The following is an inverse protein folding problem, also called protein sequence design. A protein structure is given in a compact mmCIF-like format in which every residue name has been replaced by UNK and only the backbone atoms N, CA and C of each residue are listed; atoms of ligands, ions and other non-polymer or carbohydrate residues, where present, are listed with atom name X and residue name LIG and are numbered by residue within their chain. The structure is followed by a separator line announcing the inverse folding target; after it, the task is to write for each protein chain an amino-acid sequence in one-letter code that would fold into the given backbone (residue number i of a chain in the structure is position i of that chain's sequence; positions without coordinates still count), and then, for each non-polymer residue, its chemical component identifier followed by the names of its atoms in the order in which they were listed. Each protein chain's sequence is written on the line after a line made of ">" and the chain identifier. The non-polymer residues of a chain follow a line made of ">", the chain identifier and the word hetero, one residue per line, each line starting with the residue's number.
data_IF_623246937323
#
_entry.id   IF_623246937323
#
_cell.length_a   1.000
_cell.length_b   1.000
_cell.length_c   1.000
_cell.angle_alpha   90.00
_cell.angle_beta   90.00
_cell.angle_gamma   90.00
#
_symmetry.space_group_name_H-M   'P 1'
#
loop_
_entity.id
_entity.type
_entity.pdbx_description
1 polymer ?
#
# COMPACT_ATOMS: atom_id res chain seq x y z
N UNK A 1 -14.64 -1.51 -25.30
CA UNK A 1 -14.14 -1.68 -23.78
C UNK A 1 -13.11 -3.15 -23.75
N UNK A 2 -13.06 -3.58 -24.94
CA UNK A 2 -12.06 -4.70 -25.25
C UNK A 2 -10.88 -4.72 -25.12
N UNK A 3 -10.18 -3.78 -25.62
CA UNK A 3 -8.75 -3.37 -25.60
C UNK A 3 -8.37 -1.71 -24.90
N UNK A 4 -9.14 -1.72 -23.73
CA UNK A 4 -8.78 -0.84 -22.81
C UNK A 4 -8.00 -1.51 -22.04
N UNK A 5 -7.17 -0.70 -20.96
CA UNK A 5 -6.10 -1.28 -20.02
C UNK A 5 -6.68 -1.12 -18.85
N UNK A 6 -6.27 -1.66 -17.57
CA UNK A 6 -7.17 -1.32 -16.58
C UNK A 6 -6.74 0.20 -16.09
N UNK A 7 -5.22 0.74 -16.54
CA UNK A 7 -4.56 2.16 -16.41
C UNK A 7 -5.75 3.37 -17.25
N UNK A 8 -6.16 2.92 -18.27
CA UNK A 8 -6.93 3.44 -18.92
C UNK A 8 -8.74 4.04 -18.26
N UNK A 9 -8.68 3.10 -17.37
CA UNK A 9 -9.94 2.92 -16.55
C UNK A 9 -9.95 3.45 -14.99
N UNK A 10 -8.56 3.66 -14.93
CA UNK A 10 -8.50 4.25 -13.54
C UNK A 10 -9.03 5.85 -13.22
N UNK A 11 -9.30 6.34 -14.23
CA UNK A 11 -10.25 8.02 -14.05
C UNK A 11 -11.34 7.65 -15.19
N UNK A 12 -12.86 8.28 -14.41
CA UNK A 12 -13.83 7.97 -15.55
C UNK A 12 -13.95 9.32 -16.23
N UNK A 13 -14.53 9.04 -17.38
CA UNK A 13 -14.46 10.32 -18.11
C UNK A 13 -15.59 11.17 -17.21
N UNK A 14 -15.70 12.25 -18.13
CA UNK A 14 -16.84 13.10 -17.03
C UNK A 14 -18.24 12.59 -17.51
N UNK A 15 -18.37 11.94 -18.69
CA UNK A 15 -19.70 11.66 -18.80
C UNK A 15 -19.81 10.16 -18.35
N UNK A 16 -19.09 9.69 -17.31
CA UNK A 16 -19.48 8.70 -16.78
C UNK A 16 -20.55 8.13 -15.38
N UNK A 17 -21.72 7.64 -16.39
CA UNK A 17 -22.35 7.06 -15.55
C UNK A 17 -22.18 5.48 -14.52
N UNK A 18 -23.33 4.82 -14.01
CA UNK A 18 -23.99 3.91 -13.30
C UNK A 18 -23.45 2.76 -14.33
N UNK A 19 -23.84 3.04 -15.68
CA UNK A 19 -23.59 2.01 -16.85
C UNK A 19 -22.31 1.91 -16.95
N UNK A 20 -21.35 2.76 -17.02
CA UNK A 20 -19.89 2.61 -16.74
C UNK A 20 -19.15 2.03 -15.70
N UNK A 21 -19.79 2.60 -14.76
CA UNK A 21 -19.10 1.96 -13.76
C UNK A 21 -19.27 0.81 -13.38
N UNK A 22 -20.66 -0.11 -13.99
CA UNK A 22 -20.58 -1.73 -14.08
C UNK A 22 -20.02 -2.30 -14.61
N UNK A 23 -20.36 -1.67 -16.21
CA UNK A 23 -19.03 -1.67 -17.36
C UNK A 23 -17.76 -2.22 -16.99
N UNK A 24 -17.02 -1.04 -16.32
CA UNK A 24 -15.79 -1.53 -15.56
C UNK A 24 -15.35 -1.54 -14.74
N UNK A 25 -16.16 -2.76 -13.75
CA UNK A 25 -16.40 -3.73 -12.65
C UNK A 25 -16.20 -4.81 -13.92
N UNK A 26 -17.21 -5.45 -14.82
CA UNK A 26 -17.21 -6.58 -15.93
C UNK A 26 -15.92 -6.85 -16.49
N UNK A 27 -15.85 -5.61 -16.41
CA UNK A 27 -14.02 -5.57 -17.59
C UNK A 27 -12.59 -6.19 -16.43
N UNK A 28 -12.68 -5.50 -15.16
CA UNK A 28 -11.85 -5.63 -14.72
C UNK A 28 -11.72 -7.14 -14.36
N UNK A 29 -13.24 -7.58 -13.52
CA UNK A 29 -13.29 -9.21 -13.73
C UNK A 29 -13.00 -10.01 -14.49
N UNK A 30 -13.07 -9.73 -16.08
CA UNK A 30 -12.50 -9.99 -17.24
C UNK A 30 -10.52 -10.24 -17.68
N UNK A 31 -10.62 -9.08 -17.07
CA UNK A 31 -8.92 -8.66 -17.28
C UNK A 31 -7.96 -9.71 -15.92
N UNK A 32 -8.57 -10.20 -15.20
CA UNK A 32 -7.80 -10.87 -14.14
C UNK A 32 -8.15 -12.39 -14.45
N UNK A 33 -9.51 -12.89 -14.93
CA UNK A 33 -9.55 -13.87 -15.47
C UNK A 33 -8.15 -14.67 -16.30
N UNK A 34 -7.92 -13.46 -17.41
CA UNK A 34 -6.96 -13.20 -18.53
C UNK A 34 -5.74 -13.70 -17.65
N UNK A 35 -5.28 -12.82 -16.66
CA UNK A 35 -4.08 -13.02 -16.02
C UNK A 35 -4.07 -14.60 -15.34
N UNK A 36 -5.32 -15.20 -14.82
CA UNK A 36 -5.09 -16.43 -14.26
C UNK A 36 -4.79 -17.64 -15.42
N UNK A 37 -5.74 -17.62 -16.53
CA UNK A 37 -5.99 -18.25 -17.40
C UNK A 37 -4.00 -18.34 -18.29
N UNK A 38 -3.86 -17.34 -18.69
CA UNK A 38 -2.43 -17.03 -19.33
C UNK A 38 -1.37 -17.84 -18.15
N UNK A 39 -1.73 -18.01 -17.11
CA UNK A 39 -0.77 -18.38 -15.87
C UNK A 39 -0.90 -19.72 -15.43
N UNK A 40 -2.09 -20.77 -15.94
CA UNK A 40 -2.55 -21.90 -15.82
C UNK A 40 -3.12 -22.20 -14.33
N UNK A 41 -3.44 -21.02 -13.98
CA UNK A 41 -4.30 -20.74 -12.47
C UNK A 41 -6.00 -21.31 -12.54
N UNK A 42 -5.89 -22.14 -13.38
CA UNK A 42 -7.28 -22.36 -13.64
C UNK A 42 -8.48 -21.85 -13.13
N UNK A 43 -8.75 -20.58 -13.63
CA UNK A 43 -10.20 -20.22 -12.98
C UNK A 43 -11.24 -20.22 -13.35
N UNK A 44 -12.53 -20.18 -12.08
CA UNK A 44 -13.89 -20.46 -12.10
C UNK A 44 -14.52 -19.13 -11.88
N UNK A 45 -14.74 -18.40 -12.99
CA UNK A 45 -15.55 -16.95 -12.38
C UNK A 45 -16.85 -16.96 -12.37
N UNK A 46 -17.77 -15.92 -11.74
CA UNK A 46 -19.17 -16.32 -11.80
C UNK A 46 -19.99 -17.05 -11.29
N UNK A 47 -18.86 -17.63 -9.25
CA UNK A 47 -19.74 -18.28 -8.63
C UNK A 47 -20.77 -17.58 -8.23
N UNK A 48 -22.16 -18.39 -8.09
CA UNK A 48 -23.07 -18.38 -7.29
C UNK A 48 -23.69 -19.78 -6.40
N UNK A 49 -23.52 -20.52 -5.38
CA UNK A 49 -23.67 -20.98 -4.85
C UNK A 49 -25.43 -20.69 -3.84
N UNK A 50 -25.92 -21.26 -3.64
CA UNK A 50 -27.04 -20.42 -3.33
C UNK A 50 -27.48 -19.60 -2.04
N UNK A 51 -27.02 -18.65 -2.04
CA UNK A 51 -27.06 -17.40 -1.24
C UNK A 51 -25.64 -16.39 -0.82
N UNK A 52 -24.31 -17.09 -1.49
CA UNK A 52 -23.03 -16.42 -1.63
C UNK A 52 -22.66 -16.16 -2.22
N UNK A 53 -22.79 -14.89 -3.13
CA UNK A 53 -22.01 -14.35 -4.35
C UNK A 53 -20.45 -14.29 -4.01
N UNK A 54 -19.72 -15.15 -5.06
CA UNK A 54 -18.13 -14.28 -5.18
C UNK A 54 -17.80 -14.58 -6.53
N UNK A 55 -16.73 -13.72 -6.85
CA UNK A 55 -16.47 -13.36 -8.42
C UNK A 55 -15.91 -14.40 -8.91
N UNK A 56 -15.30 -15.16 -7.90
CA UNK A 56 -14.37 -16.48 -8.77
C UNK A 56 -13.42 -17.64 -7.99
N UNK A 57 -13.19 -18.38 -8.20
CA UNK A 57 -11.51 -19.21 -7.58
C UNK A 57 -10.94 -19.12 -8.85
N UNK A 58 -9.75 -20.00 -8.20
CA UNK A 58 -8.73 -20.38 -8.83
C UNK A 58 -7.39 -21.29 -8.23
N UNK A 59 -6.59 -21.76 -8.80
CA UNK A 59 -5.82 -22.93 -8.20
C UNK A 59 -4.15 -21.98 -8.50
N UNK A 60 -3.27 -22.10 -6.97
CA UNK A 60 -1.97 -22.11 -7.36
C UNK A 60 -1.42 -23.54 -6.75
N UNK A 61 -0.41 -23.90 -7.97
CA UNK A 61 0.43 -24.96 -7.35
C UNK A 61 -0.43 -25.92 -6.46
N UNK A 62 -0.65 -26.62 -5.03
CA UNK A 62 -1.80 -27.42 -4.73
C UNK A 62 -2.71 -26.61 -3.84
N UNK A 63 -3.05 -25.09 -3.73
CA UNK A 63 -3.83 -24.57 -2.66
C UNK A 63 -4.71 -23.90 -3.84
N UNK A 64 -6.34 -24.02 -3.37
CA UNK A 64 -7.22 -23.38 -3.88
C UNK A 64 -7.81 -22.30 -3.04
N UNK A 65 -8.11 -20.76 -3.94
CA UNK A 65 -8.15 -19.72 -3.76
C UNK A 65 -9.20 -18.92 -4.30
N UNK A 66 -10.18 -18.39 -3.21
CA UNK A 66 -11.33 -17.63 -3.54
C UNK A 66 -10.66 -16.53 -4.40
N UNK A 67 -11.54 -15.67 -5.04
CA UNK A 67 -11.12 -14.23 -5.64
C UNK A 67 -12.73 -13.24 -5.34
N UNK A 68 -12.02 -12.45 -5.04
CA UNK A 68 -13.06 -11.20 -4.66
C UNK A 68 -12.63 -9.69 -5.41
N UNK A 69 -13.20 -9.08 -6.43
CA UNK A 69 -12.36 -8.05 -6.82
C UNK A 69 -13.91 -6.78 -6.78
N UNK A 70 -13.00 -5.61 -6.61
CA UNK A 70 -13.78 -4.25 -6.31
C UNK A 70 -13.52 -3.37 -6.90
N UNK A 71 -14.02 -2.45 -7.58
CA UNK A 71 -13.33 -1.12 -8.83
C UNK A 71 -14.58 0.06 -8.10
N UNK A 72 -14.42 0.18 -6.33
CA UNK A 72 -15.24 1.51 -5.81
C UNK A 72 -14.66 2.86 -6.55
N UNK A 73 -15.32 3.81 -5.99
CA UNK A 73 -14.87 4.83 -5.73
C UNK A 73 -13.78 5.66 -4.79
N UNK A 74 -14.17 5.10 -3.50
CA UNK A 74 -12.95 5.30 -2.36
C UNK A 74 -12.81 4.19 -1.71
N UNK A 75 -11.42 4.18 -1.35
CA UNK A 75 -10.85 2.93 -0.62
C UNK A 75 -11.70 1.81 0.00
N UNK A 76 -11.50 1.00 -0.38
CA UNK A 76 -12.21 -0.80 0.39
C UNK A 76 -12.35 -0.71 1.71
N UNK A 77 -13.21 -0.49 2.98
CA UNK A 77 -13.43 -0.26 3.78
C UNK A 77 -12.98 -2.08 4.78
N UNK A 78 -13.08 -2.18 5.79
CA UNK A 78 -12.46 -3.41 7.22
C UNK A 78 -14.07 -3.87 6.33
N UNK A 79 -14.90 -3.57 6.62
CA UNK A 79 -16.54 -4.38 6.26
C UNK A 79 -16.50 -4.99 4.98
N UNK A 80 -15.91 -4.45 4.07
CA UNK A 80 -15.64 -5.25 2.76
C UNK A 80 -14.91 -6.80 3.10
N UNK A 81 -13.75 -6.40 3.48
CA UNK A 81 -12.57 -7.38 3.85
C UNK A 81 -13.20 -8.54 4.99
N UNK A 82 -14.21 -8.00 5.61
CA UNK A 82 -14.99 -9.23 6.84
C UNK A 82 -15.71 -9.44 6.30
N UNK A 83 -16.48 -9.21 5.30
CA UNK A 83 -17.57 -10.03 4.55
C UNK A 83 -17.19 -11.33 3.73
N UNK A 84 -16.25 -10.74 3.00
CA UNK A 84 -15.50 -11.70 2.15
C UNK A 84 -14.54 -12.23 3.25
N UNK A 85 -13.88 -12.16 4.61
CA UNK A 85 -13.32 -13.21 5.06
C UNK A 85 -14.42 -14.08 5.96
N UNK A 86 -15.07 -13.96 6.07
CA UNK A 86 -16.58 -14.86 6.52
C UNK A 86 -16.82 -16.18 5.14
N UNK A 87 -16.64 -15.66 3.91
CA UNK A 87 -17.07 -16.64 2.66
C UNK A 87 -16.23 -17.57 2.65
N UNK A 88 -14.54 -16.87 2.90
CA UNK A 88 -13.41 -17.56 2.86
C UNK A 88 -13.49 -18.61 4.36
N UNK A 89 -13.86 -18.29 5.49
CA UNK A 89 -13.99 -19.23 6.42
C UNK A 89 -15.04 -20.16 6.23
N UNK A 90 -15.69 -20.05 5.45
CA UNK A 90 -16.80 -20.69 5.00
C UNK A 90 -16.41 -22.62 4.37
N UNK A 91 -15.45 -22.35 3.44
CA UNK A 91 -15.05 -23.00 2.75
C UNK A 91 -13.80 -24.58 3.31
N UNK A 92 -13.04 -25.34 2.69
CA UNK A 92 -12.38 -25.96 2.87
C UNK A 92 -10.92 -25.26 3.65
N UNK A 93 -10.36 -26.07 4.86
CA UNK A 93 -9.44 -25.26 5.42
C UNK A 93 -7.90 -25.66 4.49
N UNK A 94 -7.51 -24.48 4.91
CA UNK A 94 -6.53 -24.35 3.82
C UNK A 94 -6.76 -23.50 2.99
N UNK A 95 -8.19 -23.26 2.48
CA UNK A 95 -8.81 -22.27 1.73
C UNK A 95 -8.08 -20.56 1.48
N UNK A 96 -7.36 -20.14 0.94
CA UNK A 96 -7.31 -18.53 1.01
C UNK A 96 -7.84 -17.58 0.20
N UNK A 97 -8.38 -16.58 0.72
CA UNK A 97 -8.59 -16.00 -0.13
C UNK A 97 -8.01 -14.34 -0.60
N UNK A 98 -7.94 -14.18 -2.01
CA UNK A 98 -7.45 -13.04 -2.77
C UNK A 98 -8.39 -12.01 -2.89
N UNK A 99 -8.60 -10.96 -2.19
CA UNK A 99 -8.67 -9.49 -2.63
C UNK A 99 -8.24 -8.69 -3.41
N UNK A 100 -9.04 -8.26 -4.58
CA UNK A 100 -8.29 -7.46 -5.67
C UNK A 100 -8.64 -6.06 -5.52
N UNK A 101 -8.29 -4.85 -5.65
CA UNK A 101 -8.81 -3.74 -5.35
C UNK A 101 -8.36 -2.75 -6.55
N UNK A 102 -9.01 -2.28 -7.22
CA UNK A 102 -8.44 -0.99 -8.02
C UNK A 102 -8.56 0.07 -7.54
N UNK A 103 -8.98 0.43 -5.93
CA UNK A 103 -8.80 1.45 -5.32
C UNK A 103 -8.44 1.32 -4.08
N UNK A 104 -7.54 0.13 -3.73
CA UNK A 104 -7.10 -0.11 -2.53
C UNK A 104 -7.80 -0.20 -1.36
N UNK A 105 -7.12 -0.03 -0.14
CA UNK A 105 -7.53 -0.54 1.04
C UNK A 105 -7.27 0.54 1.84
N UNK A 106 -8.19 1.06 2.85
CA UNK A 106 -8.40 2.13 3.39
C UNK A 106 -7.23 1.75 5.26
N UNK A 107 -6.23 2.44 5.62
CA UNK A 107 -5.48 2.07 6.36
C UNK A 107 -5.80 1.52 7.55
N UNK A 108 -7.13 1.51 8.36
CA UNK A 108 -7.72 0.23 9.19
C UNK A 108 -8.31 -0.14 8.47
N UNK A 109 -8.33 -0.87 7.21
CA UNK A 109 -8.55 -2.15 6.82
C UNK A 109 -8.14 -3.06 6.70
N UNK A 110 -6.40 -2.62 5.93
CA UNK A 110 -5.83 -3.82 7.00
C UNK A 110 -5.17 -4.17 8.16
N UNK A 111 -5.06 -2.75 9.21
CA UNK A 111 -5.12 -3.27 10.36
C UNK A 111 -6.29 -4.07 10.96
N UNK A 112 -7.66 -3.82 10.66
CA UNK A 112 -8.77 -4.47 11.08
C UNK A 112 -8.73 -5.90 11.06
N UNK A 113 -7.75 -6.95 9.84
CA UNK A 113 -7.56 -8.09 9.38
C UNK A 113 -6.48 -8.28 10.29
N UNK A 114 -5.67 -7.89 10.83
CA UNK A 114 -4.92 -8.34 11.69
C UNK A 114 -5.27 -8.16 13.35
N UNK A 115 -5.83 -7.93 13.77
CA UNK A 115 -6.68 -7.90 14.66
C UNK A 115 -7.50 -9.47 15.09
N UNK A 116 -7.79 -9.70 13.72
CA UNK A 116 -8.08 -11.33 13.84
C UNK A 116 -7.20 -12.36 13.95
N UNK A 117 -7.25 -13.40 14.57
CA UNK A 117 -6.18 -13.85 14.87
C UNK A 117 -5.93 -15.22 13.89
N UNK A 118 -6.39 -15.45 12.88
CA UNK A 118 -6.33 -15.62 11.17
C UNK A 118 -5.90 -15.53 10.26
N UNK A 119 -4.96 -15.25 9.92
CA UNK A 119 -5.08 -14.58 8.53
C UNK A 119 -5.30 -15.29 7.16
N UNK A 120 -6.32 -15.64 6.41
CA UNK A 120 -6.37 -16.21 5.06
C UNK A 120 -6.62 -15.59 4.31
N UNK A 121 -6.03 -14.27 4.05
CA UNK A 121 -7.05 -13.47 3.24
C UNK A 121 -5.70 -12.52 2.37
N UNK A 122 -5.00 -12.58 1.45
CA UNK A 122 -4.52 -11.71 0.40
C UNK A 122 -4.95 -10.69 -0.24
N UNK A 123 -4.09 -9.22 -0.34
CA UNK A 123 -4.58 -8.14 -0.48
C UNK A 123 -3.63 -7.49 -1.96
N UNK A 124 -4.07 -7.63 -2.81
CA UNK A 124 -3.48 -6.98 -4.24
C UNK A 124 -4.73 -5.13 -4.04
N UNK A 125 -3.26 -4.14 -4.08
CA UNK A 125 -4.13 -3.01 -4.51
C UNK A 125 -3.96 -2.91 -5.77
N UNK A 126 -3.95 -1.62 -6.26
CA UNK A 126 -4.05 -1.04 -8.11
C UNK A 126 -2.45 -1.29 -8.54
N UNK A 127 -1.56 -0.41 -7.71
CA UNK A 127 -0.39 -0.57 -8.07
C UNK A 127 -0.01 -2.05 -8.23
N UNK A 128 -0.13 -2.83 -7.84
CA UNK A 128 -0.10 -4.27 -8.01
C UNK A 128 -0.42 -4.82 -9.02
N UNK A 129 -1.75 -5.02 -9.96
CA UNK A 129 -2.87 -4.97 -11.12
C UNK A 129 -1.99 -4.43 -11.71
N UNK A 130 -1.35 -3.25 -11.79
CA UNK A 130 -1.05 -2.05 -13.10
C UNK A 130 0.74 -2.87 -13.28
N UNK A 131 1.41 -3.04 -12.16
CA UNK A 131 2.69 -3.54 -12.47
C UNK A 131 2.43 -5.11 -12.55
N UNK A 132 1.21 -6.05 -12.92
CA UNK A 132 1.12 -7.31 -13.74
C UNK A 132 0.74 -6.92 -14.84
N UNK A 133 -0.61 -5.94 -15.43
CA UNK A 133 -0.37 -5.49 -16.75
C UNK A 133 0.50 -4.88 -17.12
N UNK A 134 1.32 -4.27 -16.86
CA UNK A 134 2.64 -3.87 -17.64
C UNK A 134 4.05 -4.46 -17.98
N UNK A 135 3.46 -5.90 -17.23
CA UNK A 135 4.69 -7.49 -17.39
C UNK A 135 5.50 -6.93 -16.72
N UNK A 136 5.76 -6.43 -15.45
CA UNK A 136 6.88 -6.29 -14.51
C UNK A 136 6.91 -7.05 -14.17
N UNK A 137 5.78 -7.94 -13.44
CA UNK A 137 5.53 -9.45 -12.45
C UNK A 137 4.39 -9.78 -13.21
N UNK A 138 4.79 -11.45 -12.92
CA UNK A 138 3.35 -12.28 -13.28
C UNK A 138 2.99 -12.35 -11.94
N UNK A 139 1.57 -12.82 -12.44
CA UNK A 139 0.46 -12.71 -11.33
C UNK A 139 0.51 -14.45 -10.18
N UNK A 140 1.15 -15.08 -10.83
CA UNK A 140 1.30 -16.35 -9.96
C UNK A 140 2.48 -15.63 -9.04
N UNK A 141 3.47 -15.19 -10.02
CA UNK A 141 4.84 -14.65 -9.30
C UNK A 141 4.56 -13.66 -8.05
N UNK A 142 3.39 -12.60 -8.44
CA UNK A 142 3.24 -11.45 -6.89
C UNK A 142 2.57 -12.31 -6.45
N UNK A 143 1.69 -13.34 -6.33
CA UNK A 143 0.89 -14.15 -5.48
C UNK A 143 1.54 -15.11 -4.82
N UNK A 144 2.73 -15.64 -4.95
CA UNK A 144 3.82 -16.08 -4.49
C UNK A 144 4.69 -15.81 -3.85
N UNK A 145 5.10 -14.12 -3.86
CA UNK A 145 5.62 -13.06 -2.95
C UNK A 145 4.38 -12.70 -2.31
N UNK A 146 3.98 -12.48 -1.90
CA UNK A 146 2.63 -11.86 -1.08
C UNK A 146 2.13 -12.95 -0.29
N UNK A 147 2.17 -14.64 -0.67
CA UNK A 147 1.86 -15.64 0.22
C UNK A 147 3.41 -15.86 1.28
N UNK A 148 4.38 -15.66 0.32
CA UNK A 148 6.14 -15.51 1.35
C UNK A 148 5.66 -14.86 2.52
N UNK A 149 5.72 -13.48 2.11
CA UNK A 149 5.39 -12.08 3.00
C UNK A 149 4.59 -12.75 3.80
N UNK A 150 3.15 -12.87 3.89
CA UNK A 150 2.19 -13.17 4.53
C UNK A 150 2.76 -14.58 5.67
N UNK A 151 2.90 -15.46 5.03
CA UNK A 151 3.29 -16.23 5.88
C UNK A 151 4.84 -16.23 6.96
N UNK A 152 5.52 -15.15 6.43
CA UNK A 152 7.00 -14.75 7.16
C UNK A 152 6.76 -14.15 8.82
N UNK A 153 5.92 -12.94 7.94
CA UNK A 153 5.57 -11.47 8.93
C UNK A 153 3.93 -11.37 9.12
N UNK A 154 2.81 -12.58 8.99
CA UNK A 154 1.66 -12.49 9.63
C UNK A 154 0.91 -11.22 8.70
N UNK A 155 1.55 -10.39 7.04
CA UNK A 155 1.06 -9.40 6.73
C UNK A 155 -0.11 -10.08 5.48
N UNK A 156 -1.25 -9.42 5.43
CA UNK A 156 -1.90 -9.42 4.14
C UNK A 156 -1.53 -8.99 2.97
N UNK A 157 -1.12 -7.94 3.05
CA UNK A 157 -0.19 -6.64 2.25
C UNK A 157 0.90 -7.12 1.87
N UNK A 158 1.63 -6.65 1.07
CA UNK A 158 3.11 -6.28 0.66
C UNK A 158 2.71 -6.03 -1.10
N UNK A 159 3.40 -4.30 -0.94
CA UNK A 159 3.20 -4.15 -2.13
C UNK A 159 4.27 -4.69 -3.08
N UNK A 160 3.78 -5.11 -4.53
CA UNK A 160 5.05 -5.73 -5.68
C UNK A 160 5.66 -4.33 -6.13
N UNK A 161 5.25 -3.06 -6.08
CA UNK A 161 6.30 -2.10 -6.19
C UNK A 161 7.80 -2.09 -5.33
N UNK A 162 7.38 -2.62 -3.88
CA UNK A 162 7.94 -2.30 -3.11
C UNK A 162 9.03 -3.52 -3.19
N UNK A 163 8.58 -4.72 -2.98
CA UNK A 163 9.01 -5.83 -4.00
C UNK A 163 10.34 -5.58 -4.94
N UNK A 164 9.91 -4.82 -5.99
CA UNK A 164 10.30 -4.67 -6.75
C UNK A 164 11.69 -3.89 -7.02
N UNK A 165 11.35 -3.06 -6.26
CA UNK A 165 12.29 -1.37 -5.87
C UNK A 165 13.65 -2.50 -5.05
N UNK A 166 13.35 -3.39 -3.89
CA UNK A 166 13.94 -3.69 -3.39
C UNK A 166 15.15 -4.79 -4.15
N UNK A 167 14.44 -5.48 -4.84
CA UNK A 167 14.86 -6.29 -5.58
C UNK A 167 15.83 -5.44 -6.09
N UNK A 168 16.14 -4.67 -6.94
CA UNK A 168 16.54 -3.37 -7.76
C UNK A 168 17.47 -2.97 -6.85
N UNK A 169 17.38 -2.29 -6.03
CA UNK A 169 18.29 -1.73 -4.55
C UNK A 169 19.41 -3.14 -4.16
N UNK A 170 18.22 -4.62 -4.17
CA UNK A 170 19.73 -4.94 -3.48
C UNK A 170 20.92 -5.73 -4.96
N UNK A 171 20.33 -5.73 -5.76
CA UNK A 171 21.27 -6.09 -7.28
C UNK A 171 22.17 -4.78 -7.15
N UNK A 172 22.00 -3.42 -6.99
CA UNK A 172 22.59 -2.30 -7.40
C UNK A 172 23.87 -2.73 -6.10
N UNK A 173 23.35 -2.81 -4.68
CA UNK A 173 24.30 -2.88 -3.63
C UNK A 173 25.36 -3.97 -3.83
N UNK A 174 25.26 -4.78 -4.92
CA UNK A 174 26.23 -6.28 -4.94
C UNK A 174 27.21 -5.60 -5.91
N UNK A 175 26.75 -4.84 -6.91
CA UNK A 175 27.64 -4.24 -8.23
C UNK A 175 28.65 -2.83 -7.56
N UNK A 176 28.34 -2.62 -6.62
CA UNK A 176 28.67 -1.09 -6.33
C UNK A 176 28.92 -1.16 -4.24
N UNK A 177 30.07 -1.55 -4.05
CA UNK A 177 30.74 -1.67 -2.71
C UNK A 177 30.81 -0.28 -1.67
N UNK A 178 31.08 0.69 -2.97
CA UNK A 178 31.81 2.15 -2.22
C UNK A 178 29.96 2.95 -2.56
N UNK A 179 28.83 2.46 -2.96
CA UNK A 179 27.62 3.87 -3.01
C UNK A 179 26.67 3.63 -1.66
N UNK A 180 27.17 5.09 -1.39
CA UNK A 180 25.96 5.45 -0.52
C UNK A 180 25.07 4.62 -0.17
N UNK A 181 24.38 3.73 0.73
CA UNK A 181 23.18 3.23 1.06
C UNK A 181 21.67 4.08 1.46
N UNK A 182 21.25 3.56 -0.12
CA UNK A 182 19.69 5.22 0.02
C UNK A 182 18.77 4.48 1.25
N UNK A 183 18.18 5.25 1.21
CA UNK A 183 17.16 5.07 2.51
C UNK A 183 16.20 4.57 2.11
N UNK A 184 15.48 3.19 3.06
CA UNK A 184 14.37 2.85 2.69
C UNK A 184 13.49 3.92 3.96
N UNK A 185 12.72 4.56 3.37
CA UNK A 185 11.34 5.01 3.84
C UNK A 185 9.75 4.31 4.21
N UNK A 186 9.80 4.27 5.58
CA UNK A 186 8.50 3.12 5.58
C UNK A 186 7.25 4.32 5.72
N UNK A 187 6.38 4.09 5.18
CA UNK A 187 5.01 5.23 5.70
C UNK A 187 3.85 4.27 5.76
N UNK A 188 2.62 4.66 5.92
CA UNK A 188 1.81 3.65 6.56
C UNK A 188 0.73 3.16 5.56
N UNK A 189 -0.08 3.89 4.89
CA UNK A 189 -0.80 3.71 3.51
C UNK A 189 0.01 4.25 2.25
N UNK A 190 -0.40 3.78 0.86
CA UNK A 190 -0.40 3.71 -0.45
C UNK A 190 -0.26 5.42 -0.93
N UNK A 191 -1.61 5.85 -0.20
CA UNK A 191 -1.57 7.69 -0.32
C UNK A 191 -0.22 8.29 -0.17
N UNK A 192 0.12 7.89 1.59
CA UNK A 192 1.35 8.79 1.72
C UNK A 192 2.53 8.67 1.11
N UNK A 193 2.60 7.91 0.39
CA UNK A 193 3.89 7.57 -0.35
C UNK A 193 4.39 8.78 -1.34
N UNK A 194 3.28 9.16 -2.53
CA UNK A 194 2.81 10.51 -3.09
C UNK A 194 3.37 11.21 -2.17
N UNK A 195 2.58 11.98 -1.39
CA UNK A 195 2.58 12.87 0.02
C UNK A 195 4.02 13.25 0.19
N UNK A 196 4.78 12.55 1.16
CA UNK A 196 6.07 12.33 1.17
C UNK A 196 7.43 12.62 -0.02
N UNK A 197 6.93 12.17 -0.62
CA UNK A 197 7.49 12.33 -2.03
C UNK A 197 7.67 13.48 -2.69
N UNK A 198 6.58 14.14 -2.30
CA UNK A 198 5.88 15.79 -2.73
C UNK A 198 7.26 17.01 -1.93
N UNK A 199 6.84 16.66 -0.33
CA UNK A 199 7.44 16.91 0.68
C UNK A 199 8.80 16.99 0.40
N UNK A 200 9.76 15.29 0.17
CA UNK A 200 11.42 15.64 0.22
C UNK A 200 11.71 16.04 -1.30
N UNK A 201 11.34 16.34 -2.14
CA UNK A 201 11.47 17.10 -3.63
C UNK A 201 11.46 18.55 -2.99
N UNK A 202 10.29 19.13 -2.33
CA UNK A 202 10.46 20.58 -1.77
C UNK A 202 11.65 20.89 -0.92
N UNK A 203 12.24 20.17 -0.85
CA UNK A 203 13.52 20.00 0.25
C UNK A 203 14.98 19.89 -0.43
N UNK A 204 14.88 19.61 -1.93
CA UNK A 204 15.51 18.73 -2.69
C UNK A 204 16.03 17.93 -2.81
N UNK A 205 15.85 16.81 -2.15
CA UNK A 205 15.61 15.56 -2.49
C UNK A 205 14.88 15.22 -2.86
N UNK A 206 15.83 14.49 -4.41
CA UNK A 206 14.99 13.84 -5.21
C UNK A 206 15.88 12.53 -5.47
N UNK A 207 16.23 12.19 -4.79
CA UNK A 207 17.27 10.81 -5.04
C UNK A 207 17.61 10.02 -3.57
N UNK A 208 18.61 8.97 -3.85
CA UNK A 208 19.21 8.35 -2.71
C UNK A 208 18.18 7.41 -1.46
N UNK A 209 17.07 7.40 -2.12
CA UNK A 209 16.04 6.85 -0.79
C UNK A 209 14.82 6.03 -1.58
N UNK A 210 13.90 5.09 -1.36
CA UNK A 210 12.74 4.55 -1.55
C UNK A 210 11.60 4.60 -0.51
N UNK A 211 10.38 4.71 -0.84
CA UNK A 211 9.73 4.98 0.04
C UNK A 211 8.68 3.84 -0.51
N UNK A 212 8.37 3.46 1.02
CA UNK A 212 7.60 1.81 0.77
C UNK A 212 6.47 1.84 1.69
N UNK A 213 5.13 1.75 1.45
CA UNK A 213 4.03 1.66 1.94
C UNK A 213 3.75 0.23 2.91
N UNK A 214 3.54 -0.09 3.98
CA UNK A 214 3.09 -0.91 4.92
C UNK A 214 1.85 -1.23 4.57
N UNK A 215 0.69 -0.45 4.11
CA UNK A 215 -0.78 -0.93 3.82
C UNK A 215 -1.64 -0.29 5.19
N UNK A 216 -0.87 -0.20 6.10
CA UNK A 216 -1.62 -0.64 7.92
C UNK A 216 -0.51 0.49 8.62
N UNK A 217 -0.88 1.04 9.78
CA UNK A 217 -0.35 1.34 11.02
C UNK A 217 0.31 0.31 11.99
N UNK A 218 -0.39 -1.06 11.47
CA UNK A 218 0.15 -2.13 12.57
C UNK A 218 1.05 -2.59 11.67
N UNK A 219 1.58 -2.30 10.23
CA UNK A 219 2.22 -3.05 9.33
C UNK A 219 3.42 -2.89 9.30
N UNK A 220 3.91 -1.90 10.30
CA UNK A 220 5.01 -0.67 9.80
C UNK A 220 6.18 -1.65 10.67
N UNK A 221 6.24 -2.21 11.66
CA UNK A 221 7.27 -2.98 12.05
C UNK A 221 7.52 -3.96 11.41
N UNK A 222 6.47 -4.85 10.83
CA UNK A 222 6.86 -6.23 9.91
C UNK A 222 7.49 -5.83 8.80
N UNK A 223 7.09 -4.43 8.10
CA UNK A 223 7.67 -4.76 6.64
C UNK A 223 9.18 -4.12 7.56
N UNK A 224 9.19 -3.40 8.14
CA UNK A 224 10.87 -2.63 9.00
C UNK A 224 11.36 -3.96 8.99
N UNK A 225 11.04 -5.07 9.64
CA UNK A 225 11.97 -6.39 10.16
C UNK A 225 12.04 -6.99 8.65
N UNK A 226 11.32 -6.89 7.81
CA UNK A 226 11.58 -7.69 6.37
C UNK A 226 12.36 -6.45 5.62
N UNK A 227 12.72 -5.07 5.30
CA UNK A 227 13.66 -4.57 4.93
C UNK A 227 14.81 -4.99 5.35
N UNK A 228 15.28 -4.74 6.76
CA UNK A 228 16.35 -5.04 7.43
C UNK A 228 16.80 -6.17 7.15
N UNK A 229 16.02 -7.36 7.25
CA UNK A 229 16.31 -9.00 6.93
C UNK A 229 16.74 -8.89 5.00
N UNK A 230 16.22 -8.01 4.07
CA UNK A 230 16.65 -8.02 3.06
C UNK A 230 18.00 -7.58 2.87
N UNK A 231 19.09 -6.85 3.43
CA UNK A 231 20.02 -5.97 3.39
C UNK A 231 19.73 -4.86 3.83
N UNK A 232 18.98 -3.74 3.96
CA UNK A 232 18.33 -2.96 3.89
C UNK A 232 19.21 -2.18 5.49
N UNK A 233 20.15 -1.52 5.57
CA UNK A 233 20.55 -0.53 6.72
C UNK A 233 19.95 0.87 7.42
N UNK A 234 19.50 1.37 5.94
CA UNK A 234 18.98 2.50 6.35
C UNK A 234 17.64 2.66 6.12
N UNK A 235 17.35 2.46 7.66
CA UNK A 235 15.78 2.37 7.71
C UNK A 235 14.83 3.45 8.59
N UNK A 236 14.09 4.06 7.95
CA UNK A 236 13.15 5.41 8.82
C UNK A 236 11.52 4.45 8.75
N UNK A 237 10.68 5.03 9.70
CA UNK A 237 9.47 4.58 9.54
C UNK A 237 9.13 6.13 9.77
N UNK A 238 7.77 6.24 8.77
CA UNK A 238 6.80 7.29 9.59
C UNK A 238 5.75 7.15 10.12
N UNK A 239 4.77 7.43 11.29
CA UNK A 239 4.30 7.00 11.73
C UNK A 239 3.53 7.73 12.55
N UNK A 240 2.05 7.45 12.58
CA UNK A 240 1.37 8.60 13.13
C UNK A 240 0.35 8.14 14.38
N UNK A 241 -0.40 8.84 15.00
CA UNK A 241 -0.63 8.37 16.45
C UNK A 241 -2.33 7.26 16.19
N UNK A 242 -2.02 6.48 16.80
CA UNK A 242 -2.91 4.91 16.65
C UNK A 242 -4.04 5.64 17.88
N UNK A 243 -5.18 5.44 17.63
CA UNK A 243 -6.25 5.21 18.59
C UNK A 243 -6.13 4.60 20.25
N UNK A 244 -5.60 3.51 19.69
CA UNK A 244 -5.38 2.57 21.17
C UNK A 244 -4.01 2.72 21.86
N UNK A 245 -3.83 3.42 22.75
CA UNK A 245 -2.23 3.78 22.98
C UNK A 245 -1.31 2.61 24.16
N UNK A 246 -1.72 1.66 24.18
CA UNK A 246 -1.17 0.25 24.44
C UNK A 246 -0.61 -0.20 22.94
N UNK A 247 -1.88 -0.48 22.02
CA UNK A 247 -0.97 -0.88 20.72
C UNK A 247 -0.05 0.58 20.08
N UNK A 248 -0.42 1.34 20.20
CA UNK A 248 0.73 2.26 19.36
C UNK A 248 2.03 2.05 20.51
N UNK A 249 1.97 1.99 21.76
CA UNK A 249 3.15 1.68 22.50
C UNK A 249 3.67 0.32 22.02
N UNK A 250 2.81 -0.76 21.94
CA UNK A 250 4.08 -1.53 21.56
C UNK A 250 4.23 -1.68 20.04
N UNK A 251 3.95 -0.98 18.81
CA UNK A 251 4.23 -1.01 17.63
C UNK A 251 5.51 0.41 18.07
N UNK A 252 5.99 1.12 18.50
CA UNK A 252 7.38 1.98 18.84
C UNK A 252 8.13 1.11 19.75
N UNK A 253 7.76 0.08 20.58
CA UNK A 253 8.42 -0.32 20.93
C UNK A 253 9.19 -1.77 20.06
N UNK A 254 8.38 -1.73 19.28
CA UNK A 254 9.20 -2.89 17.93
C UNK A 254 9.82 -2.65 16.92
N UNK A 255 9.34 -1.60 16.76
CA UNK A 255 10.27 -0.07 15.89
C UNK A 255 11.46 -0.39 16.94
N UNK A 256 11.57 0.14 17.92
CA UNK A 256 12.58 0.40 18.27
C UNK A 256 13.82 -0.42 18.41
N UNK A 257 13.02 -1.80 18.60
CA UNK A 257 13.99 -2.72 18.85
C UNK A 257 14.47 -3.65 17.70
N UNK A 258 14.47 -2.95 16.44
CA UNK A 258 14.77 -3.43 15.20
C UNK A 258 15.67 -1.79 14.61
N UNK A 259 15.70 -0.70 15.93
CA UNK A 259 16.77 -0.13 15.57
C UNK A 259 17.05 0.71 14.40
N UNK A 260 15.60 0.50 14.11
CA UNK A 260 15.17 2.08 12.59
C UNK A 260 15.03 3.56 13.18
N UNK A 261 14.75 4.13 12.06
CA UNK A 261 15.10 5.48 12.74
C UNK A 261 13.55 6.06 12.90
N UNK A 262 12.70 6.30 13.79
CA UNK A 262 11.24 7.06 13.99
C UNK A 262 10.91 8.46 13.90
N UNK A 263 9.68 8.27 13.02
CA UNK A 263 9.49 9.67 12.56
C UNK A 263 7.92 10.00 13.50
N UNK A 264 7.57 9.89 14.70
CA UNK A 264 6.27 10.13 15.18
C UNK A 264 5.61 11.45 14.73
N UNK A 265 4.94 11.55 13.85
CA UNK A 265 4.22 12.33 13.91
C UNK A 265 2.58 12.72 14.95
N UNK A 266 2.40 14.37 14.90
CA UNK A 266 1.38 14.45 16.16
C UNK A 266 -0.21 13.87 15.50
N UNK A 267 -0.32 13.74 14.32
CA UNK A 267 -1.34 13.69 13.95
C UNK A 267 -1.84 12.99 12.66
N UNK A 268 -2.30 12.60 11.82
CA UNK A 268 -2.37 12.51 10.49
C UNK A 268 -1.50 13.27 9.78
N UNK A 269 -1.26 12.33 8.64
CA UNK A 269 -0.44 13.20 7.84
C UNK A 269 -0.89 14.43 6.59
N UNK A 270 -2.03 14.44 6.74
CA UNK A 270 -2.95 15.75 6.18
C UNK A 270 -2.86 16.35 7.49
N UNK A 271 -3.28 16.70 8.30
CA UNK A 271 -3.80 17.75 9.66
C UNK A 271 -2.49 17.64 10.11
N UNK A 272 -0.94 16.96 9.97
CA UNK A 272 -0.15 17.53 10.50
C UNK A 272 0.56 18.55 9.37
N UNK A 273 0.13 18.45 8.21
CA UNK A 273 0.66 18.97 6.89
C UNK A 273 -0.32 20.23 6.98
N UNK A 274 -1.39 20.41 7.08
CA UNK A 274 -2.23 21.50 7.20
C UNK A 274 -1.82 22.51 8.51
N UNK A 275 -0.99 22.06 9.02
CA UNK A 275 -0.41 22.88 10.73
C UNK A 275 0.73 23.99 9.83
N UNK A 276 1.04 23.42 8.32
CA UNK A 276 1.93 24.19 8.17
C UNK A 276 1.71 25.04 6.99
N UNK A 277 0.53 25.06 6.47
CA UNK A 277 -0.12 26.09 5.17
C UNK A 277 -0.19 27.53 6.00
N UNK A 278 -0.57 28.56 5.21
CA UNK A 278 -1.19 29.58 5.21
C UNK A 278 -2.72 29.86 5.71
N UNK A 279 -3.13 30.39 6.57
CA UNK A 279 -4.83 30.16 6.72
C UNK A 279 -5.68 30.45 5.82
N UNK A 280 -5.12 31.50 4.77
CA UNK A 280 -5.34 31.73 3.20
C UNK A 280 -5.76 30.75 2.28
N UNK A 281 -4.76 29.68 2.58
CA UNK A 281 -4.16 28.53 1.58
C UNK A 281 -5.09 27.53 2.07
N UNK A 282 -5.13 27.20 3.51
CA UNK A 282 -6.73 26.27 4.02
C UNK A 282 -7.94 26.56 3.57
N UNK A 283 -8.02 27.60 3.97
CA UNK A 283 -9.86 28.55 3.51
C UNK A 283 -10.15 28.31 2.02
N UNK A 284 -8.81 28.39 1.25
CA UNK A 284 -8.95 28.66 -0.48
C UNK A 284 -9.08 26.86 -0.41
N UNK A 285 -8.88 25.92 -0.11
CA UNK A 285 -8.56 24.59 -0.51
C UNK A 285 -8.93 23.13 0.59
N UNK A 286 -9.48 24.14 1.79
CA UNK A 286 -10.16 22.95 2.55
C UNK A 286 -11.28 22.22 1.57
N UNK A 287 -12.36 22.96 1.17
CA UNK A 287 -13.56 21.81 0.51
C UNK A 287 -13.09 21.29 -0.70
N UNK A 288 -12.40 21.30 -0.95
CA UNK A 288 -11.29 20.40 -2.32
C UNK A 288 -11.18 18.36 -1.60
N UNK A 289 -11.56 18.10 -2.52
CA UNK A 289 -11.42 16.24 -2.04
C UNK A 289 -10.42 16.22 -2.15
N UNK A 290 -10.37 15.30 -0.66
CA UNK A 290 -9.10 14.57 0.07
C UNK A 290 -8.77 13.26 -0.61
N UNK A 291 -9.83 13.02 -1.30
CA UNK A 291 -9.36 10.97 -1.85
C UNK A 291 -8.12 10.82 -2.53
N UNK A 292 -7.74 9.93 -2.35
CA UNK A 292 -5.93 9.53 -2.70
C UNK A 292 -5.35 10.38 -2.35
N UNK A 293 -4.90 10.76 -0.76
CA UNK A 293 -4.36 11.72 -0.25
C UNK A 293 -3.97 12.67 -0.75
N UNK A 294 -4.59 13.72 -1.79
CA UNK A 294 -4.81 14.85 -2.82
C UNK A 294 -4.81 15.68 -1.56
N UNK A 295 -5.31 16.01 -0.77
CA UNK A 295 -5.22 17.23 0.38
C UNK A 295 -3.77 17.22 0.94
N UNK A 296 -3.67 15.85 1.55
CA UNK A 296 -2.20 15.97 1.92
C UNK A 296 -1.01 16.34 1.17
N UNK A 297 -1.31 16.15 -0.05
CA UNK A 297 -0.19 16.41 -0.95
C UNK A 297 0.19 18.14 -1.66
N UNK A 298 -1.45 18.81 -1.57
CA UNK A 298 -1.97 20.23 -1.83
C UNK A 298 -1.16 20.97 -0.49
N UNK A 299 -0.97 20.33 0.87
CA UNK A 299 -1.03 20.65 1.83
C UNK A 299 0.69 20.27 1.97
N UNK A 300 1.31 19.49 1.76
CA UNK A 300 2.65 19.55 1.35
C UNK A 300 3.67 20.05 0.26
N UNK A 301 3.19 21.10 -1.26
CA UNK A 301 3.54 21.19 -1.76
C UNK A 301 3.60 22.81 -1.29
N UNK A 302 2.66 23.22 -0.28
CA UNK A 302 2.31 24.79 0.32
C UNK A 302 3.15 24.95 1.44
N UNK A 303 3.56 23.77 2.17
CA UNK A 303 3.78 23.87 3.65
C UNK A 303 5.37 25.01 3.81
N UNK A 304 4.90 25.36 4.68
CA UNK A 304 6.18 26.56 5.45
C UNK A 304 7.10 25.37 5.67
N UNK A 305 8.49 25.17 5.26
CA UNK A 305 9.38 24.14 5.41
C UNK A 305 10.10 24.59 6.68
N UNK A 306 10.75 25.74 6.78
CA UNK A 306 11.35 26.39 7.74
C UNK A 306 11.05 26.03 9.03
N UNK A 307 9.27 26.66 9.30
CA UNK A 307 8.61 26.21 10.53
C UNK A 307 8.39 24.55 11.06
N UNK A 308 8.52 23.75 9.56
CA UNK A 308 7.51 22.47 9.55
C UNK A 308 9.01 21.40 10.42
N UNK A 309 10.29 22.02 9.93
CA UNK A 309 11.35 21.71 10.80
C UNK A 309 11.85 21.91 11.78
N UNK A 310 11.63 23.34 12.48
CA UNK A 310 12.01 23.43 13.51
C UNK A 310 10.91 22.88 14.94
N UNK A 311 9.31 22.74 14.51
CA UNK A 311 8.74 22.03 14.99
C UNK A 311 8.67 20.97 15.44
N UNK A 312 9.59 20.39 14.45
CA UNK A 312 9.15 18.65 13.90
C UNK A 312 11.30 18.02 14.17
N UNK A 313 11.79 17.72 15.17
CA UNK A 313 13.10 17.27 15.46
C UNK A 313 13.52 16.23 14.52
N UNK A 314 12.39 15.36 15.09
CA UNK A 314 12.88 13.85 14.67
C UNK A 314 12.77 14.07 12.91
N UNK A 315 11.66 14.59 12.18
CA UNK A 315 11.70 14.25 10.74
C UNK A 315 13.15 15.04 10.46
N UNK A 316 13.17 16.23 11.06
CA UNK A 316 14.40 17.22 10.76
C UNK A 316 15.72 16.42 10.42
N UNK A 317 16.12 15.22 11.41
CA UNK A 317 17.31 14.87 11.24
C UNK A 317 17.34 13.97 10.29
N UNK A 318 16.09 13.14 9.86
CA UNK A 318 15.94 12.90 8.54
C UNK A 318 16.02 13.13 7.62
N UNK A 319 15.85 14.57 7.78
CA UNK A 319 15.96 15.50 6.07
C UNK A 319 17.89 15.56 5.94
N UNK A 320 18.30 15.78 7.17
CA UNK A 320 19.80 16.27 7.29
C UNK A 320 20.62 14.44 6.55
N UNK A 321 19.85 13.52 7.38
CA UNK A 321 20.66 12.51 7.05
C UNK A 321 20.32 12.10 5.69
N UNK A 322 19.21 12.56 4.74
CA UNK A 322 18.98 12.56 3.47
C UNK A 322 19.51 13.42 2.75
N UNK A 323 19.62 14.61 2.79
CA UNK A 323 20.64 15.63 2.03
C UNK A 323 22.36 15.15 2.23
N UNK A 324 22.52 14.60 3.24
CA UNK A 324 24.08 14.20 2.97
C UNK A 324 24.48 12.83 2.99
N UNK A 325 22.89 11.99 2.12
CA UNK A 325 22.88 10.71 1.09
C UNK A 325 23.09 11.08 -0.01
N UNK A 326 22.79 12.19 -0.81
CA UNK A 326 22.53 12.76 -1.99
C UNK A 326 24.35 13.08 -2.46
N UNK A 327 25.19 13.20 -1.92
CA UNK A 327 26.66 13.35 -2.46
C UNK A 327 27.50 12.65 -2.23
#
# INVERSE_FOLDING_TARGET
>A
MADLTLSNLLTPPTSADPVWFRSRGRHFERVLNQFLLNEKMDPHMSMRPKGEEIDGSFVLDDRYFLLEAKWHKDPIPASDLYAFKGKVDGKLIGTIGVFFSMSDYSTEAVDALLKGKELNIILFGHNDLLSIENRMITMREALKKKLRFAATYGQPYYSIESYLSNIIKSTKLEKDQNSKRAWSIIVEGEEDVSTIKELLSRFEINSGFTIFPAGGQLSVPSLSAHLLNTGNTNVAAIVTPIKNSKVQSMQIAELKSLEVEIITLPATLEDWLDNYVTTEYHNATFMLSSRKGKMARRYARNANLEQLLSDNLSFNTLINKLKNNQI
#
